data_IF_925424237999
#
_entry.id   IF_925424237999
#
_cell.length_a   1.000
_cell.length_b   1.000
_cell.length_c   1.000
_cell.angle_alpha   90.00
_cell.angle_beta   90.00
_cell.angle_gamma   90.00
#
_symmetry.space_group_name_H-M   'P 1'
#
loop_
_entity.id
_entity.type
_entity.pdbx_description
1 polymer ?
#
# COMPACT_ATOMS: atom_id res chain seq x y z
N UNK A 1 5.83 -0.88 13.89
CA UNK A 1 4.73 -0.46 13.67
C UNK A 1 4.64 0.78 12.08
N UNK A 2 4.29 0.65 10.98
CA UNK A 2 4.28 1.23 9.40
C UNK A 2 3.31 2.65 10.05
N UNK A 3 4.33 3.68 10.06
CA UNK A 3 3.92 5.08 10.17
C UNK A 3 3.00 5.46 9.38
N UNK A 4 2.04 6.70 9.62
CA UNK A 4 1.22 7.00 8.42
C UNK A 4 1.71 7.56 7.51
N UNK A 5 3.07 8.20 7.30
CA UNK A 5 3.31 9.04 6.06
C UNK A 5 4.01 7.49 5.11
N UNK A 6 4.44 6.48 6.17
CA UNK A 6 4.72 4.90 5.12
C UNK A 6 3.53 4.93 4.68
N UNK A 7 2.33 4.38 5.51
CA UNK A 7 1.10 3.66 4.68
C UNK A 7 0.72 4.45 3.60
N UNK A 8 0.76 5.97 3.26
CA UNK A 8 0.13 6.65 2.81
C UNK A 8 1.20 6.61 1.47
N UNK A 9 2.07 6.44 1.39
CA UNK A 9 3.71 6.27 0.00
C UNK A 9 3.53 5.05 -0.37
N UNK A 10 3.20 4.28 -0.01
CA UNK A 10 2.85 2.56 -0.08
C UNK A 10 0.74 2.67 -0.95
N UNK A 11 0.17 3.37 -0.43
CA UNK A 11 -0.95 3.27 -1.34
C UNK A 11 -0.68 4.23 -2.80
N UNK A 12 -0.37 5.37 -2.30
CA UNK A 12 0.28 6.20 -3.56
C UNK A 12 1.26 5.46 -4.81
N UNK A 13 1.79 4.42 -4.22
CA UNK A 13 2.72 3.63 -5.51
C UNK A 13 1.85 2.99 -6.32
N UNK A 14 1.05 2.57 -5.04
CA UNK A 14 -0.13 1.39 -6.20
C UNK A 14 -1.59 1.90 -6.31
N UNK A 15 -1.54 3.32 -6.67
CA UNK A 15 -2.63 4.54 -7.23
C UNK A 15 -1.95 4.82 -8.81
N UNK A 16 -0.01 5.04 -8.37
CA UNK A 16 0.65 5.26 -9.52
C UNK A 16 0.11 3.87 -10.31
N UNK A 17 -0.17 2.98 -10.53
CA UNK A 17 0.17 1.81 -11.39
C UNK A 17 1.22 1.28 -12.22
N UNK A 18 2.89 1.74 -11.14
CA UNK A 18 3.97 1.43 -12.01
C UNK A 18 4.02 0.12 -11.52
N UNK A 19 3.77 -0.45 -10.78
CA UNK A 19 3.55 -1.73 -9.98
C UNK A 19 2.61 -2.22 -9.54
N UNK A 20 2.44 -3.61 -9.75
CA UNK A 20 1.00 -4.07 -9.05
C UNK A 20 0.84 -4.18 -7.85
N UNK A 21 -0.38 -4.37 -7.28
CA UNK A 21 -0.65 -3.92 -5.87
C UNK A 21 0.16 -5.19 -4.82
N UNK A 22 0.00 -6.51 -5.82
CA UNK A 22 1.01 -8.45 -5.52
C UNK A 22 2.33 -7.76 -5.18
N UNK A 23 3.04 -7.38 -6.07
CA UNK A 23 4.64 -6.54 -5.96
C UNK A 23 4.71 -5.75 -4.71
N UNK A 24 3.92 -4.73 -4.87
CA UNK A 24 4.06 -3.60 -3.65
C UNK A 24 3.93 -4.28 -2.33
N UNK A 25 3.22 -5.49 -2.22
CA UNK A 25 2.26 -5.89 -0.79
C UNK A 25 3.85 -6.89 -0.59
N UNK A 26 4.61 -7.80 -1.86
CA UNK A 26 5.75 -8.54 -1.30
C UNK A 26 7.08 -7.55 -0.72
N UNK A 27 7.22 -6.98 -1.66
CA UNK A 27 8.58 -5.90 -0.99
C UNK A 27 8.29 -5.47 0.39
N UNK A 28 7.33 -4.64 0.32
CA UNK A 28 6.41 -4.06 1.40
C UNK A 28 6.59 -4.86 2.96
N UNK A 29 6.38 -6.42 2.54
CA UNK A 29 6.08 -6.97 3.54
C UNK A 29 4.76 -7.04 4.25
N UNK A 30 3.62 -6.87 3.56
CA UNK A 30 2.10 -6.43 3.71
C UNK A 30 1.38 -7.33 3.26
N UNK A 31 0.10 -7.86 3.73
CA UNK A 31 -0.73 -8.50 3.03
C UNK A 31 -1.99 -7.63 2.08
N UNK A 32 -2.00 -7.96 0.99
CA UNK A 32 -2.93 -7.13 0.13
C UNK A 32 -4.75 -6.58 1.10
N UNK A 33 -4.77 -7.72 1.85
CA UNK A 33 -5.93 -7.46 2.77
C UNK A 33 -5.52 -5.70 3.42
N UNK A 34 -4.20 -5.76 4.38
CA UNK A 34 -3.64 -4.19 4.31
C UNK A 34 -3.63 -3.27 3.68
N UNK A 35 -3.16 -4.17 2.54
CA UNK A 35 -2.90 -3.07 1.52
C UNK A 35 -4.54 -1.99 1.07
N UNK A 36 -5.31 -2.59 0.93
CA UNK A 36 -6.83 -2.41 0.49
C UNK A 36 -7.65 -1.51 2.05
N UNK A 37 -7.43 -2.06 3.08
CA UNK A 37 -7.26 -1.33 4.40
C UNK A 37 -7.43 0.12 4.07
N UNK A 38 -5.53 0.31 3.80
CA UNK A 38 -5.21 1.37 3.86
C UNK A 38 -5.92 2.36 2.64
N UNK A 39 -5.98 1.92 1.80
CA UNK A 39 -6.34 2.85 0.82
C UNK A 39 -7.94 2.79 0.88
N UNK A 40 -8.81 2.53 1.12
CA UNK A 40 -9.96 2.55 1.78
C UNK A 40 -9.97 3.31 2.70
N UNK A 41 -9.21 3.50 3.60
CA UNK A 41 -8.80 5.01 4.52
C UNK A 41 -8.56 6.01 4.33
N UNK A 42 -8.02 6.36 3.13
CA UNK A 42 -7.31 7.91 2.38
C UNK A 42 -7.77 7.81 1.50
N UNK A 43 -9.17 7.05 0.75
CA UNK A 43 -10.29 7.28 -0.04
C UNK A 43 -11.36 7.61 0.58
#
# INVERSE_FOLDING_TARGET
MVSRRKKMAIVLEGLKGVKSVAEICREQKISQVLYYRWRDKFL
#
